data_IF_832261864591
#
_entry.id   IF_832261864591
#
_cell.length_a   1.000
_cell.length_b   1.000
_cell.length_c   1.000
_cell.angle_alpha   90.00
_cell.angle_beta   90.00
_cell.angle_gamma   90.00
#
_symmetry.space_group_name_H-M   'P 1'
#
loop_
_entity.id
_entity.type
_entity.pdbx_description
1 polymer ?
#
# COMPACT_ATOMS: atom_id res chain seq x y z
N UNK A 1 -29.35 26.11 11.88
CA UNK A 1 -28.28 24.54 11.71
C UNK A 1 -26.90 24.12 11.98
N UNK A 2 -25.96 23.71 12.74
CA UNK A 2 -25.14 22.97 12.73
C UNK A 2 -25.40 21.31 12.49
N UNK A 3 -23.92 20.55 12.09
CA UNK A 3 -23.58 20.80 11.20
C UNK A 3 -23.34 19.36 10.74
N UNK A 4 -22.30 19.64 9.57
CA UNK A 4 -22.01 17.99 8.97
C UNK A 4 -20.57 18.24 8.28
N UNK A 5 -20.04 17.54 9.52
CA UNK A 5 -18.36 17.51 9.52
C UNK A 5 -17.71 16.83 8.73
N UNK A 6 -16.77 16.58 7.37
CA UNK A 6 -15.92 15.80 6.99
C UNK A 6 -14.77 16.31 6.62
N UNK A 7 -13.83 16.68 7.04
CA UNK A 7 -12.54 17.14 7.26
C UNK A 7 -11.63 16.19 8.29
N UNK A 8 -10.80 15.00 7.69
CA UNK A 8 -9.92 14.34 8.13
C UNK A 8 -8.44 15.19 7.66
N UNK A 9 -8.29 16.36 7.81
CA UNK A 9 -7.01 16.99 7.14
C UNK A 9 -6.14 17.47 8.73
N UNK A 10 -5.09 16.32 8.93
CA UNK A 10 -4.39 16.32 9.99
C UNK A 10 -3.70 17.77 10.20
N UNK A 11 -3.74 18.07 11.56
CA UNK A 11 -3.03 19.21 12.07
C UNK A 11 -2.26 19.10 13.47
N UNK A 12 -1.18 18.75 14.07
CA UNK A 12 -1.04 19.30 15.52
C UNK A 12 0.66 18.79 15.71
N UNK A 13 0.91 19.87 16.10
CA UNK A 13 2.67 19.89 16.61
C UNK A 13 2.95 19.28 17.94
N UNK A 14 4.25 18.32 17.48
CA UNK A 14 5.57 18.07 18.65
C UNK A 14 6.88 18.37 17.79
N UNK A 15 7.81 19.12 18.48
CA UNK A 15 8.11 19.96 19.68
C UNK A 15 9.15 18.84 19.92
N UNK A 16 10.24 18.77 19.64
CA UNK A 16 11.72 18.68 20.59
C UNK A 16 12.00 17.58 21.55
N UNK A 17 13.12 16.42 21.38
CA UNK A 17 14.26 16.12 22.44
C UNK A 17 13.64 14.20 22.80
N UNK A 18 14.52 13.38 22.51
CA UNK A 18 15.86 12.92 23.48
C UNK A 18 16.10 11.36 22.47
N UNK A 19 17.45 11.63 21.97
CA UNK A 19 18.13 11.16 22.18
C UNK A 19 18.74 9.74 23.05
N UNK A 20 19.31 9.05 22.10
CA UNK A 20 20.26 7.26 22.16
C UNK A 20 21.10 7.58 21.06
N UNK A 21 21.87 7.56 20.29
CA UNK A 21 23.24 7.23 20.93
C UNK A 21 23.39 6.23 21.23
N UNK A 22 23.68 5.09 20.38
CA UNK A 22 24.39 3.65 20.48
C UNK A 22 25.72 4.24 19.42
N UNK A 23 26.91 3.70 20.24
CA UNK A 23 28.48 4.17 19.74
C UNK A 23 29.10 2.94 20.44
N UNK A 24 29.61 2.50 19.20
CA UNK A 24 31.17 1.54 18.97
C UNK A 24 31.94 0.44 20.21
N UNK A 25 32.59 -0.18 19.11
CA UNK A 25 33.63 -1.16 19.62
C UNK A 25 32.81 -2.18 20.04
N UNK A 26 33.64 -3.67 18.76
CA UNK A 26 35.05 -4.10 19.25
C UNK A 26 35.24 -4.83 17.77
N UNK A 27 36.29 -5.03 17.10
CA UNK A 27 36.99 -5.42 15.86
C UNK A 27 37.34 -6.86 16.75
N UNK A 28 37.79 -8.01 16.28
CA UNK A 28 38.41 -8.72 16.49
C UNK A 28 38.63 -10.45 15.78
N UNK A 29 39.62 -9.92 14.56
CA UNK A 29 40.16 -10.99 13.63
C UNK A 29 40.36 -12.13 14.46
N UNK A 30 40.21 -13.27 14.04
CA UNK A 30 40.74 -14.44 13.24
C UNK A 30 40.20 -15.62 12.19
N UNK A 31 40.98 -15.57 10.91
CA UNK A 31 41.47 -17.34 10.87
C UNK A 31 40.63 -18.36 10.26
N UNK A 32 41.37 -18.88 9.01
CA UNK A 32 41.21 -19.59 8.11
C UNK A 32 40.50 -20.24 8.06
N UNK A 33 39.64 -20.68 6.92
CA UNK A 33 39.51 -21.94 5.75
C UNK A 33 38.44 -22.67 6.43
N UNK A 34 37.32 -22.74 6.00
CA UNK A 34 36.22 -24.30 5.71
C UNK A 34 36.10 -24.10 4.24
N UNK A 35 36.05 -24.17 2.98
CA UNK A 35 35.97 -24.49 1.89
C UNK A 35 34.81 -25.48 1.84
N UNK A 36 33.55 -25.00 3.03
CA UNK A 36 32.32 -25.67 2.43
C UNK A 36 31.85 -24.83 1.59
N UNK A 37 30.95 -26.11 0.50
CA UNK A 37 29.99 -25.64 -0.69
C UNK A 37 28.74 -24.92 -0.04
N UNK A 38 28.90 -23.70 0.59
CA UNK A 38 27.52 -23.61 1.00
C UNK A 38 26.67 -23.29 -0.19
N UNK A 39 25.51 -24.70 -0.17
CA UNK A 39 24.93 -23.96 -0.70
C UNK A 39 23.74 -22.92 -0.39
N UNK A 40 24.13 -21.42 -0.71
CA UNK A 40 23.07 -20.70 -0.87
C UNK A 40 21.98 -21.01 -1.21
N UNK A 41 21.23 -21.53 -0.22
CA UNK A 41 19.90 -21.50 -0.27
C UNK A 41 19.56 -19.50 0.09
N UNK A 42 19.31 -19.61 -1.34
CA UNK A 42 18.47 -17.79 -1.21
C UNK A 42 17.37 -18.91 -1.05
N UNK A 43 17.21 -18.32 0.40
CA UNK A 43 15.87 -18.13 1.13
C UNK A 43 15.35 -16.51 0.16
N UNK A 44 14.22 -16.96 -0.80
CA UNK A 44 13.15 -16.07 -1.06
C UNK A 44 12.62 -15.20 -0.23
N UNK A 45 13.68 -14.88 0.89
CA UNK A 45 13.23 -13.30 1.36
C UNK A 45 12.71 -12.19 0.22
N UNK A 46 11.68 -11.74 0.05
CA UNK A 46 10.96 -10.45 -0.54
C UNK A 46 10.14 -10.76 -1.76
N UNK A 47 9.50 -11.88 -2.12
CA UNK A 47 8.60 -11.77 -3.02
C UNK A 47 7.40 -11.33 -2.11
N UNK A 48 6.70 -10.08 -2.51
CA UNK A 48 5.83 -9.77 -1.61
C UNK A 48 4.07 -10.43 -1.58
N UNK A 49 3.42 -10.63 -1.00
CA UNK A 49 2.38 -11.39 -1.43
C UNK A 49 1.57 -10.68 -2.19
N UNK A 50 1.03 -11.82 -3.16
CA UNK A 50 -0.11 -11.12 -4.46
C UNK A 50 -1.24 -10.83 -4.30
N UNK A 51 -1.98 -9.99 -4.52
CA UNK A 51 -3.42 -10.26 -4.43
C UNK A 51 -4.33 -9.79 -5.97
N UNK A 52 -5.59 -10.00 -6.53
CA UNK A 52 -6.07 -9.49 -7.43
C UNK A 52 -7.13 -8.37 -7.71
N UNK A 53 -6.36 -7.94 -8.32
CA UNK A 53 -7.53 -6.39 -8.19
C UNK A 53 -7.78 -5.91 -10.12
N UNK A 54 -8.72 -5.25 -9.94
CA UNK A 54 -9.25 -4.86 -11.13
C UNK A 54 -8.22 -3.60 -11.30
N UNK A 55 -7.79 -3.31 -12.47
CA UNK A 55 -6.45 -2.28 -12.72
C UNK A 55 -7.02 -1.50 -14.03
N UNK A 56 -6.94 -0.51 -14.27
CA UNK A 56 -6.93 0.58 -15.09
C UNK A 56 -5.73 1.32 -15.65
N UNK A 57 -4.73 0.90 -16.35
CA UNK A 57 -3.82 1.31 -17.21
C UNK A 57 -4.22 2.84 -17.91
N UNK A 58 -5.27 3.00 -18.23
CA UNK A 58 -5.46 4.03 -18.78
C UNK A 58 -7.09 4.52 -18.48
N UNK A 59 -7.38 5.77 -18.47
CA UNK A 59 -8.75 6.56 -18.38
C UNK A 59 -9.78 6.19 -19.72
N UNK A 60 -11.01 6.35 -19.66
CA UNK A 60 -11.70 5.56 -20.37
C UNK A 60 -13.23 5.36 -20.22
N UNK A 61 -13.65 3.45 -20.77
CA UNK A 61 -14.80 3.40 -20.95
C UNK A 61 -14.44 2.18 -19.83
N UNK A 62 -15.52 1.04 -19.07
CA UNK A 62 -15.12 0.05 -18.54
C UNK A 62 -14.37 -0.85 -19.30
N UNK A 63 -14.30 -0.94 -20.48
CA UNK A 63 -13.40 -1.91 -21.60
C UNK A 63 -11.65 -1.92 -21.11
N UNK A 64 -11.13 -0.67 -20.56
CA UNK A 64 -9.68 -0.31 -20.16
C UNK A 64 -10.11 -1.22 -18.92
N UNK A 65 -10.95 -1.89 -18.22
CA UNK A 65 -10.30 -2.39 -16.68
C UNK A 65 -9.82 -3.68 -16.50
N UNK A 66 -8.89 -4.23 -16.69
CA UNK A 66 -8.05 -5.49 -16.64
C UNK A 66 -8.15 -5.98 -15.12
N UNK A 67 -8.34 -7.34 -14.89
CA UNK A 67 -7.96 -8.23 -13.94
C UNK A 67 -6.49 -8.21 -13.96
N UNK A 68 -5.88 -8.29 -12.63
CA UNK A 68 -4.83 -8.30 -12.86
C UNK A 68 -3.96 -9.13 -11.27
N UNK A 69 -2.77 -9.64 -11.20
CA UNK A 69 -2.28 -9.35 -9.78
C UNK A 69 -1.01 -8.56 -9.57
N UNK A 70 -1.20 -8.11 -8.79
CA UNK A 70 -0.54 -6.78 -8.28
C UNK A 70 -0.09 -7.06 -6.71
N UNK A 71 0.64 -6.33 -6.20
CA UNK A 71 1.48 -6.73 -4.85
C UNK A 71 0.28 -5.85 -3.66
N UNK A 72 0.13 -6.95 -2.57
CA UNK A 72 -0.58 -6.90 -1.42
C UNK A 72 -0.69 -5.89 -0.65
N UNK A 73 -0.81 -4.83 -0.61
CA UNK A 73 -0.60 -3.68 0.06
C UNK A 73 -0.45 -4.36 1.50
N UNK A 74 0.35 -4.01 2.33
CA UNK A 74 0.94 -4.30 3.83
C UNK A 74 0.23 -2.53 4.81
N UNK A 75 -0.48 -2.56 5.41
CA UNK A 75 -1.10 -1.70 6.37
C UNK A 75 -0.14 -0.87 7.17
N UNK A 76 -0.20 0.30 7.44
CA UNK A 76 0.42 0.82 8.36
C UNK A 76 0.08 0.62 9.99
N UNK A 77 0.52 1.25 11.07
CA UNK A 77 0.29 0.96 12.41
C UNK A 77 -0.85 1.61 12.43
N UNK A 78 -1.60 2.69 11.98
CA UNK A 78 -3.34 2.88 12.32
C UNK A 78 -3.95 2.43 10.85
N UNK A 79 -3.92 1.82 9.84
CA UNK A 79 -4.37 1.16 8.88
C UNK A 79 -4.90 -0.23 9.07
N UNK A 80 -6.15 -0.59 8.28
CA UNK A 80 -6.43 -2.16 8.77
C UNK A 80 -6.61 -2.82 7.10
N UNK A 81 -6.11 -3.97 7.06
CA UNK A 81 -6.36 -4.44 5.84
C UNK A 81 -7.32 -4.87 5.64
N UNK A 82 -8.45 -4.98 4.68
CA UNK A 82 -9.31 -5.56 4.52
C UNK A 82 -9.45 -6.51 3.40
N UNK A 83 -9.77 -8.00 3.53
CA UNK A 83 -10.37 -8.83 2.55
C UNK A 83 -11.47 -8.80 2.25
N UNK A 84 -11.83 -7.95 0.81
CA UNK A 84 -12.88 -7.64 0.01
C UNK A 84 -13.66 -8.83 -0.35
N UNK A 85 -14.76 -8.75 0.26
CA UNK A 85 -15.98 -9.96 -0.09
C UNK A 85 -16.75 -9.55 -1.23
N UNK A 86 -17.37 -7.78 -0.70
CA UNK A 86 -18.26 -7.80 -1.95
C UNK A 86 -17.52 -5.64 -2.06
N UNK A 87 -17.86 -5.01 -3.51
CA UNK A 87 -17.64 -4.06 -3.55
C UNK A 87 -19.06 -3.18 -4.10
N UNK A 88 -19.39 -2.13 -3.74
CA UNK A 88 -20.34 -1.55 -4.48
C UNK A 88 -19.90 -1.17 -6.00
N UNK A 89 -20.80 -0.73 -6.85
CA UNK A 89 -20.75 -0.18 -8.25
C UNK A 89 -21.51 1.37 -8.30
N UNK A 90 -21.08 2.76 -8.18
CA UNK A 90 -21.60 3.64 -7.92
C UNK A 90 -21.93 4.74 -9.64
N UNK A 91 -22.47 4.96 -8.89
CA UNK A 91 -22.23 6.62 -10.37
C UNK A 91 -21.43 7.34 -10.17
N UNK A 92 -20.37 7.40 -9.35
CA UNK A 92 -19.37 8.04 -9.27
C UNK A 92 -18.06 7.28 -9.95
N UNK A 93 -18.05 6.06 -10.46
CA UNK A 93 -17.00 5.12 -10.48
C UNK A 93 -16.79 5.19 -12.34
N UNK A 94 -17.96 5.85 -13.03
CA UNK A 94 -16.81 6.19 -14.36
C UNK A 94 -16.70 7.79 -14.72
N UNK A 95 -16.90 8.19 -13.60
CA UNK A 95 -16.17 9.72 -13.68
C UNK A 95 -15.11 9.57 -12.77
N UNK A 96 -14.53 9.09 -12.32
CA UNK A 96 -13.24 8.53 -11.94
C UNK A 96 -12.16 7.59 -12.81
N UNK A 97 -13.41 6.40 -13.15
CA UNK A 97 -12.79 5.85 -14.50
C UNK A 97 -11.99 6.59 -15.92
N UNK A 98 -12.96 7.79 -15.95
CA UNK A 98 -12.86 8.81 -17.27
C UNK A 98 -11.43 9.55 -16.92
N UNK A 99 -11.59 9.56 -15.96
CA UNK A 99 -10.27 10.92 -15.11
C UNK A 99 -11.15 12.23 -14.94
N UNK A 100 -12.01 12.45 -15.27
CA UNK A 100 -12.92 13.61 -14.98
C UNK A 100 -12.48 14.03 -12.97
N UNK A 101 -11.96 13.14 -12.19
CA UNK A 101 -12.34 13.43 -10.54
C UNK A 101 -10.12 13.09 -10.66
N UNK A 102 -9.64 12.98 -11.23
CA UNK A 102 -8.80 12.99 -11.25
C UNK A 102 -7.62 14.11 -10.29
N UNK A 103 -8.11 15.46 -10.98
CA UNK A 103 -8.07 16.48 -9.72
C UNK A 103 -8.32 17.14 -8.81
N UNK A 104 -9.65 16.48 -8.95
CA UNK A 104 -10.40 16.69 -7.58
C UNK A 104 -10.16 15.79 -6.34
N UNK A 105 -10.33 14.68 -6.75
CA UNK A 105 -10.07 13.30 -5.92
C UNK A 105 -8.64 12.61 -6.17
N UNK A 106 -7.50 13.57 -6.86
CA UNK A 106 -5.93 12.72 -6.79
C UNK A 106 -5.76 11.58 -6.75
N UNK A 107 -6.72 11.57 -8.12
CA UNK A 107 -6.48 9.86 -8.74
C UNK A 107 -5.79 9.67 -9.90
N UNK A 108 -5.14 8.90 -9.60
CA UNK A 108 -3.48 8.54 -10.70
C UNK A 108 -3.30 7.22 -11.39
N UNK A 109 -3.48 7.24 -12.06
CA UNK A 109 -2.96 5.30 -12.96
C UNK A 109 -1.46 5.32 -12.64
N UNK A 110 -1.19 3.67 -12.53
CA UNK A 110 -2.63 2.73 -12.43
C UNK A 110 -3.59 3.24 -11.43
N UNK A 111 -4.52 2.98 -11.91
CA UNK A 111 -5.96 3.09 -10.68
C UNK A 111 -6.75 1.92 -11.06
N UNK A 112 -7.37 1.47 -9.25
CA UNK A 112 -7.72 0.42 -8.73
C UNK A 112 -8.75 1.06 -8.49
N UNK A 113 -10.15 0.68 -9.12
CA UNK A 113 -11.44 1.59 -8.68
C UNK A 113 -12.00 1.02 -7.71
N UNK A 114 -12.89 1.67 -6.94
CA UNK A 114 -14.02 1.21 -6.09
C UNK A 114 -13.85 2.30 -5.00
N UNK A 115 -14.24 2.60 -4.47
CA UNK A 115 -15.03 3.48 -2.76
C UNK A 115 -15.60 2.41 -2.01
N UNK A 116 -16.75 1.81 -2.19
CA UNK A 116 -17.23 1.19 -1.28
C UNK A 116 -17.20 -0.48 -0.76
N UNK A 117 -17.18 -0.92 0.18
CA UNK A 117 -16.04 -2.40 0.13
C UNK A 117 -17.41 -2.95 1.80
N UNK A 118 -16.98 -3.82 1.26
CA UNK A 118 -17.57 -4.88 2.72
C UNK A 118 -16.58 -6.72 2.53
N UNK A 119 -16.50 -6.96 3.17
CA UNK A 119 -15.08 -8.18 3.82
C UNK A 119 -14.50 -8.06 5.57
N UNK A 120 -13.44 -8.68 5.82
CA UNK A 120 -13.11 -8.98 6.90
C UNK A 120 -11.74 -8.52 7.19
N UNK A 121 -11.97 -8.09 8.41
CA UNK A 121 -10.13 -7.40 8.72
C UNK A 121 -9.23 -8.68 9.32
N UNK A 122 -8.07 -8.46 8.53
CA UNK A 122 -7.15 -9.60 8.66
C UNK A 122 -5.54 -8.81 8.87
#
# INVERSE_FOLDING_TARGET
MAPQTFQFARHLIASERDLMHFNRRTLRFLSLTALGVLSVCTTSADEKPMMRAVVAHEYGAPEVLKLEQVPRPEPKEDEALVRVIASGVNPADPLTLSGKYAKEFGTHLPLIPGYDIAGIVE
#
